data_IF_740226416074
#
_entry.id   IF_740226416074
#
_cell.length_a   1.000
_cell.length_b   1.000
_cell.length_c   1.000
_cell.angle_alpha   90.00
_cell.angle_beta   90.00
_cell.angle_gamma   90.00
#
_symmetry.space_group_name_H-M   'P 1'
#
loop_
_entity.id
_entity.type
_entity.pdbx_description
1 polymer ?
#
# COMPACT_ATOMS: atom_id res chain seq x y z
N UNK A 1 44.32 -54.43 -18.10
CA UNK A 1 43.75 -55.51 -19.10
C UNK A 1 42.05 -54.83 -19.37
N UNK A 2 42.06 -55.65 -20.07
CA UNK A 2 40.81 -54.92 -21.32
C UNK A 2 39.73 -56.22 -21.53
N UNK A 3 38.59 -56.45 -20.70
CA UNK A 3 37.52 -57.54 -21.26
C UNK A 3 36.16 -56.73 -21.70
N UNK A 4 36.06 -56.36 -23.20
CA UNK A 4 34.75 -56.14 -24.04
C UNK A 4 33.71 -57.58 -23.95
N UNK A 5 32.94 -57.43 -23.65
CA UNK A 5 31.28 -58.32 -24.00
C UNK A 5 30.35 -57.63 -24.69
N UNK A 6 29.69 -58.58 -25.47
CA UNK A 6 29.23 -57.24 -26.69
C UNK A 6 27.97 -58.49 -27.08
N UNK A 7 26.78 -58.22 -27.43
CA UNK A 7 25.59 -58.53 -28.07
C UNK A 7 24.25 -57.96 -27.16
N UNK A 8 23.36 -57.48 -28.12
CA UNK A 8 22.54 -57.84 -29.25
C UNK A 8 21.73 -59.09 -28.67
N UNK A 9 20.22 -58.98 -28.67
CA UNK A 9 19.06 -58.32 -29.47
C UNK A 9 18.29 -56.91 -28.78
N UNK A 10 17.09 -57.04 -28.96
CA UNK A 10 16.52 -56.97 -30.29
C UNK A 10 15.27 -55.30 -30.89
N UNK A 11 14.16 -55.76 -31.23
CA UNK A 11 13.64 -54.37 -31.66
C UNK A 11 12.01 -54.86 -31.33
N UNK A 12 11.17 -53.96 -30.55
CA UNK A 12 10.36 -53.96 -30.96
C UNK A 12 9.54 -52.55 -30.93
N UNK A 13 8.27 -52.56 -31.34
CA UNK A 13 7.62 -51.04 -32.23
C UNK A 13 6.63 -50.83 -31.18
N UNK A 14 6.49 -49.05 -31.43
CA UNK A 14 5.01 -48.55 -31.22
C UNK A 14 4.16 -49.16 -30.20
N UNK A 15 4.23 -47.85 -29.10
CA UNK A 15 2.52 -47.41 -28.51
C UNK A 15 2.58 -45.94 -28.47
N UNK A 16 1.66 -45.21 -29.34
CA UNK A 16 0.72 -44.07 -29.46
C UNK A 16 0.32 -43.48 -28.65
N UNK A 17 0.90 -42.78 -27.51
CA UNK A 17 0.56 -41.96 -26.34
C UNK A 17 0.41 -40.52 -26.49
N UNK A 18 -1.12 -40.53 -26.67
CA UNK A 18 -2.33 -39.49 -27.23
C UNK A 18 -1.75 -37.94 -26.82
N UNK A 19 -1.24 -37.14 -27.78
CA UNK A 19 -1.65 -35.47 -27.36
C UNK A 19 -2.44 -35.17 -26.58
N UNK A 20 -2.65 -35.31 -25.14
CA UNK A 20 -4.07 -34.37 -24.80
C UNK A 20 -3.39 -33.09 -23.88
N UNK A 21 -3.49 -32.47 -24.61
CA UNK A 21 -2.83 -30.78 -24.93
C UNK A 21 -4.26 -30.15 -23.85
N UNK A 22 -3.81 -30.25 -22.71
CA UNK A 22 -4.97 -29.27 -21.28
C UNK A 22 -5.22 -28.39 -22.24
N UNK A 23 -6.27 -28.11 -22.67
CA UNK A 23 -7.12 -26.66 -22.42
C UNK A 23 -6.58 -25.88 -21.66
N UNK A 24 -5.39 -24.70 -21.67
CA UNK A 24 -5.22 -23.73 -20.75
C UNK A 24 -6.47 -22.63 -20.76
N UNK A 25 -7.18 -23.06 -20.42
CA UNK A 25 -8.32 -22.15 -19.84
C UNK A 25 -7.47 -20.58 -18.78
N UNK A 26 -7.00 -19.68 -19.87
CA UNK A 26 -6.33 -18.10 -19.62
C UNK A 26 -7.49 -18.01 -18.47
N UNK A 27 -6.83 -17.51 -17.17
CA UNK A 27 -7.35 -16.69 -15.95
C UNK A 27 -8.29 -15.57 -16.76
N UNK A 28 -9.55 -15.70 -16.88
CA UNK A 28 -10.73 -15.17 -17.11
C UNK A 28 -10.11 -13.87 -15.99
N UNK A 29 -9.45 -12.52 -16.49
CA UNK A 29 -9.19 -11.25 -16.19
C UNK A 29 -10.25 -11.06 -15.60
N UNK A 30 -10.56 -10.62 -13.72
CA UNK A 30 -11.84 -10.35 -13.53
C UNK A 30 -11.67 -8.81 -13.58
N UNK A 31 -12.44 -8.23 -14.85
CA UNK A 31 -12.03 -6.89 -15.12
C UNK A 31 -12.56 -6.54 -14.11
N UNK A 32 -11.83 -5.73 -13.28
CA UNK A 32 -12.65 -4.97 -12.02
C UNK A 32 -14.29 -3.86 -12.97
N UNK A 33 -14.88 -4.50 -11.82
CA UNK A 33 -16.45 -3.99 -12.38
C UNK A 33 -16.46 -2.35 -12.69
N UNK A 34 -16.54 -1.96 -13.91
CA UNK A 34 -16.59 -0.52 -13.94
C UNK A 34 -17.58 0.01 -13.26
N UNK A 35 -17.19 1.16 -12.28
CA UNK A 35 -17.92 1.97 -11.02
C UNK A 35 -19.66 2.24 -12.25
N UNK A 36 -20.11 1.55 -11.98
CA UNK A 36 -21.74 2.03 -12.47
C UNK A 36 -21.94 3.58 -12.35
N UNK A 37 -22.10 4.55 -13.28
CA UNK A 37 -22.36 5.74 -13.27
C UNK A 37 -23.55 5.63 -12.62
N UNK A 38 -23.78 5.88 -11.16
CA UNK A 38 -24.66 6.74 -10.35
C UNK A 38 -25.22 7.95 -10.53
N UNK A 39 -26.46 8.63 -10.80
CA UNK A 39 -26.59 9.72 -10.95
C UNK A 39 -26.16 10.74 -9.76
N UNK A 40 -26.08 11.60 -9.19
CA UNK A 40 -25.72 12.40 -8.32
C UNK A 40 -26.08 12.43 -6.74
N UNK A 41 -27.23 11.29 -6.35
CA UNK A 41 -27.93 10.93 -5.68
C UNK A 41 -27.00 9.71 -4.94
N UNK A 42 -26.05 9.13 -5.67
CA UNK A 42 -25.17 8.04 -4.97
C UNK A 42 -24.63 8.13 -3.69
N UNK A 43 -24.79 6.80 -2.74
CA UNK A 43 -23.82 6.87 -1.79
C UNK A 43 -22.39 6.94 -2.15
N UNK A 44 -21.85 7.45 -1.68
CA UNK A 44 -19.79 7.74 -2.00
C UNK A 44 -18.86 7.23 -0.63
N UNK A 45 -17.66 6.21 -0.81
CA UNK A 45 -17.12 5.61 0.02
C UNK A 45 -15.88 5.64 0.00
N UNK A 46 -14.95 6.32 0.82
CA UNK A 46 -13.38 6.45 0.36
C UNK A 46 -12.87 6.62 1.37
N UNK A 47 -11.63 6.95 1.74
CA UNK A 47 -10.69 6.97 2.96
C UNK A 47 -9.96 7.97 2.69
N UNK A 48 -9.48 8.26 3.27
CA UNK A 48 -7.83 9.52 3.78
C UNK A 48 -7.08 9.27 5.00
N UNK A 49 -5.52 9.47 5.22
CA UNK A 49 -4.87 9.55 6.07
C UNK A 49 -5.05 10.90 7.35
N UNK A 50 -5.69 10.85 8.01
CA UNK A 50 -5.75 11.81 9.01
C UNK A 50 -4.54 12.62 9.44
N UNK A 51 -4.58 13.67 9.46
CA UNK A 51 -2.84 14.56 9.09
C UNK A 51 -3.29 15.55 10.43
N UNK A 52 -4.42 15.20 10.99
CA UNK A 52 -4.31 16.05 12.35
C UNK A 52 -5.50 17.66 12.48
N UNK A 53 -5.63 17.24 11.22
CA UNK A 53 -7.08 18.58 11.20
C UNK A 53 -8.25 18.19 12.00
N UNK A 54 -8.34 17.34 12.46
CA UNK A 54 -9.33 17.14 13.38
C UNK A 54 -11.09 17.25 12.89
N UNK A 55 -11.10 15.96 11.78
CA UNK A 55 -12.07 15.67 11.23
C UNK A 55 -12.52 14.88 12.41
N UNK A 56 -14.15 14.96 12.37
CA UNK A 56 -14.98 14.37 12.87
C UNK A 56 -15.16 12.78 13.29
N UNK A 57 -14.87 12.04 14.25
CA UNK A 57 -14.68 10.36 13.86
C UNK A 57 -16.21 9.86 14.45
N UNK A 58 -16.64 10.93 15.39
CA UNK A 58 -17.64 10.02 16.22
C UNK A 58 -19.38 10.83 15.97
N UNK A 59 -19.18 11.71 15.38
CA UNK A 59 -20.26 12.38 14.74
C UNK A 59 -20.36 12.62 13.00
N UNK A 60 -21.35 13.11 12.88
CA UNK A 60 -21.76 13.14 11.01
C UNK A 60 -20.88 15.18 10.79
N UNK A 61 -20.29 14.70 9.49
CA UNK A 61 -19.71 16.21 9.14
C UNK A 61 -20.35 16.59 7.63
N UNK A 62 -19.95 17.87 6.77
CA UNK A 62 -20.52 17.97 5.25
C UNK A 62 -19.85 17.28 4.98
N UNK A 63 -19.79 16.71 3.22
CA UNK A 63 -18.78 16.38 2.23
C UNK A 63 -17.89 18.07 2.70
N UNK A 64 -18.63 19.20 2.30
CA UNK A 64 -17.62 20.44 1.86
C UNK A 64 -16.63 21.12 3.17
N UNK A 65 -17.16 20.41 3.88
CA UNK A 65 -15.74 20.77 5.08
C UNK A 65 -14.26 19.98 4.97
N UNK A 66 -14.62 18.97 4.01
CA UNK A 66 -13.39 18.19 3.60
C UNK A 66 -11.76 18.93 3.13
N UNK A 67 -12.32 20.03 2.91
CA UNK A 67 -11.25 21.49 2.06
C UNK A 67 -10.53 22.19 3.14
N UNK A 68 -11.06 22.49 3.93
CA UNK A 68 -10.29 22.80 5.32
C UNK A 68 -9.81 21.78 6.31
N UNK A 69 -9.72 20.31 5.95
CA UNK A 69 -9.27 19.35 6.04
C UNK A 69 -7.98 19.38 5.70
N UNK A 70 -7.75 19.64 4.10
CA UNK A 70 -6.54 19.61 3.19
C UNK A 70 -6.78 18.45 1.68
N UNK A 71 -8.11 18.49 1.68
CA UNK A 71 -8.49 17.39 0.25
C UNK A 71 -8.59 18.58 -0.23
N UNK A 72 -8.01 17.93 -1.47
CA UNK A 72 -8.22 19.24 -2.55
C UNK A 72 -9.92 19.47 -2.93
N UNK A 73 -10.35 20.94 -3.18
CA UNK A 73 -11.24 21.27 -3.83
C UNK A 73 -12.14 20.27 -4.78
N UNK A 74 -11.18 19.68 -6.00
CA UNK A 74 -10.97 18.59 -7.32
C UNK A 74 -11.80 17.47 -6.78
N UNK A 75 -10.92 16.96 -5.69
CA UNK A 75 -11.23 15.73 -5.11
C UNK A 75 -13.26 15.45 -3.99
N UNK A 76 -13.26 16.80 -3.91
CA UNK A 76 -14.35 17.10 -3.08
C UNK A 76 -15.60 17.42 -3.96
N UNK A 77 -15.49 17.95 -5.16
CA UNK A 77 -16.28 18.10 -6.17
C UNK A 77 -16.90 16.78 -7.01
N UNK A 78 -15.34 16.22 -6.95
CA UNK A 78 -15.91 14.45 -7.72
C UNK A 78 -16.38 13.89 -7.18
N UNK A 79 -16.47 13.83 -5.49
CA UNK A 79 -17.19 13.18 -4.40
C UNK A 79 -18.63 13.49 -4.31
N UNK A 80 -18.68 14.65 -4.32
CA UNK A 80 -20.10 15.97 -4.55
C UNK A 80 -20.73 15.21 -5.55
N UNK A 81 -20.09 15.10 -6.52
CA UNK A 81 -21.08 14.13 -8.08
C UNK A 81 -21.20 12.65 -7.88
N UNK A 82 -20.61 11.91 -6.84
CA UNK A 82 -20.96 10.71 -6.55
C UNK A 82 -19.70 9.93 -7.49
N UNK A 83 -18.78 10.42 -7.63
CA UNK A 83 -17.16 9.53 -8.00
C UNK A 83 -16.41 9.67 -7.00
N UNK A 84 -15.72 8.50 -7.32
CA UNK A 84 -14.48 8.02 -6.36
C UNK A 84 -13.33 8.83 -7.39
N UNK A 85 -12.16 9.77 -6.30
CA UNK A 85 -11.14 10.00 -6.67
C UNK A 85 -10.19 9.35 -7.43
N UNK A 86 -9.76 9.85 -8.93
CA UNK A 86 -8.79 8.66 -9.29
C UNK A 86 -7.00 9.07 -8.87
N UNK A 87 -6.81 8.45 -7.91
CA UNK A 87 -5.53 8.53 -7.24
C UNK A 87 -4.98 7.99 -8.50
N UNK A 88 -3.85 8.93 -9.40
CA UNK A 88 -3.63 7.84 -10.63
C UNK A 88 -2.29 7.02 -10.03
N UNK A 89 -2.05 5.96 -10.58
CA UNK A 89 -1.05 5.14 -10.04
C UNK A 89 0.29 5.55 -10.41
N UNK A 90 1.41 5.58 -9.53
CA UNK A 90 2.74 5.95 -10.28
C UNK A 90 3.44 4.42 -10.92
N UNK A 91 3.97 4.72 -12.01
CA UNK A 91 4.32 4.01 -12.80
C UNK A 91 6.12 3.55 -12.23
N UNK A 92 6.43 2.78 -11.99
CA UNK A 92 7.68 2.66 -11.09
C UNK A 92 8.90 2.27 -12.14
N UNK A 93 9.90 3.02 -12.43
CA UNK A 93 11.07 3.09 -13.46
C UNK A 93 12.09 2.24 -12.56
N UNK A 94 12.49 1.78 -13.71
CA UNK A 94 13.59 0.22 -13.63
C UNK A 94 14.51 0.89 -12.76
N UNK A 95 14.30 0.40 -11.24
CA UNK A 95 15.82 0.21 -10.70
C UNK A 95 16.20 -1.33 -9.99
N UNK A 96 17.63 -1.57 -10.57
CA UNK A 96 17.87 -2.70 -10.34
C UNK A 96 18.17 -3.26 -8.90
N UNK A 97 18.72 -2.38 -7.96
CA UNK A 97 19.48 -3.35 -6.86
C UNK A 97 18.42 -2.80 -5.28
N UNK A 98 18.28 -3.56 -4.31
CA UNK A 98 17.68 -3.86 -3.22
C UNK A 98 18.02 -2.12 -2.24
N UNK A 99 18.82 -1.52 -2.10
CA UNK A 99 19.75 -0.88 -1.70
C UNK A 99 19.09 0.68 -2.27
N UNK A 100 19.10 1.02 -3.65
CA UNK A 100 18.02 1.75 -4.53
C UNK A 100 17.33 2.90 -4.12
N UNK A 101 17.82 4.24 -4.02
CA UNK A 101 16.76 5.06 -2.99
C UNK A 101 15.93 5.39 -4.35
N UNK A 102 14.17 5.09 -3.60
CA UNK A 102 13.25 5.53 -4.67
C UNK A 102 12.98 6.41 -4.30
N UNK A 103 12.94 6.98 -3.00
CA UNK A 103 12.23 8.80 -2.41
C UNK A 103 12.79 8.66 -1.50
N UNK A 104 12.57 10.50 -1.47
CA UNK A 104 13.29 11.05 0.03
C UNK A 104 12.51 12.38 1.01
N UNK A 105 12.41 12.28 1.72
CA UNK A 105 11.41 13.46 1.92
C UNK A 105 11.82 13.62 3.60
N UNK A 106 10.98 15.09 4.50
CA UNK A 106 10.79 15.22 5.88
C UNK A 106 10.17 14.49 6.43
N UNK A 107 9.97 14.03 7.53
CA UNK A 107 9.00 13.64 8.22
C UNK A 107 8.88 14.57 8.77
N UNK A 108 7.80 14.71 9.55
CA UNK A 108 7.21 15.56 10.91
C UNK A 108 8.11 16.57 11.79
N UNK A 109 9.02 15.73 12.47
CA UNK A 109 10.20 16.78 13.60
C UNK A 109 11.05 17.15 12.49
N UNK A 110 11.34 16.81 11.27
CA UNK A 110 12.23 17.65 9.96
C UNK A 110 13.42 16.46 10.21
N UNK A 111 13.47 15.76 9.90
CA UNK A 111 14.59 15.17 9.28
C UNK A 111 13.89 14.03 8.57
N UNK A 112 15.56 13.71 7.90
CA UNK A 112 15.05 13.20 5.90
C UNK A 112 14.74 11.58 6.69
N UNK A 113 13.68 11.38 5.77
CA UNK A 113 13.54 10.06 5.86
C UNK A 113 13.77 9.09 4.15
N UNK A 114 14.91 8.12 3.82
CA UNK A 114 15.28 7.30 3.02
C UNK A 114 13.76 6.46 2.48
N UNK A 115 13.38 6.03 0.97
CA UNK A 115 13.41 5.51 1.03
C UNK A 115 13.85 4.61 -0.28
N UNK A 116 13.87 2.80 0.26
CA UNK A 116 15.02 2.67 -0.64
C UNK A 116 14.05 1.26 -1.30
N UNK A 117 14.41 0.46 -2.76
CA UNK A 117 13.47 -0.18 -3.21
C UNK A 117 13.15 -1.43 -2.59
N UNK A 118 14.28 -1.65 -2.10
CA UNK A 118 14.23 -3.07 -0.59
C UNK A 118 13.83 -4.47 -0.98
N UNK A 119 13.55 -5.60 -0.75
CA UNK A 119 13.44 -6.76 -1.41
C UNK A 119 11.71 -7.56 -0.54
N UNK A 120 11.56 -8.74 -0.75
CA UNK A 120 10.59 -9.23 -0.09
C UNK A 120 10.67 -11.00 -0.63
N UNK A 121 10.85 -11.89 0.37
CA UNK A 121 10.81 -13.08 0.21
C UNK A 121 10.31 -13.49 1.28
N UNK A 122 8.93 -13.89 0.09
CA UNK A 122 7.31 -14.63 0.92
C UNK A 122 7.64 -15.95 1.39
N UNK A 123 9.17 -16.76 1.47
CA UNK A 123 9.04 -18.09 1.87
C UNK A 123 9.52 -18.07 3.28
N UNK A 124 10.53 -16.68 3.14
CA UNK A 124 11.65 -16.68 4.74
C UNK A 124 10.55 -15.64 5.39
N UNK A 125 9.57 -14.94 5.22
CA UNK A 125 9.31 -13.47 5.69
C UNK A 125 9.87 -12.57 5.51
N UNK A 126 10.94 -12.64 4.75
CA UNK A 126 12.12 -11.34 4.99
C UNK A 126 12.22 -10.54 4.00
N UNK A 127 12.64 -9.20 4.56
CA UNK A 127 12.65 -8.45 3.71
C UNK A 127 12.69 -6.86 4.50
N UNK A 128 12.65 -5.64 3.49
CA UNK A 128 12.58 -4.50 3.49
C UNK A 128 12.30 -3.22 2.97
N UNK A 129 11.94 -2.24 2.77
CA UNK A 129 11.98 -1.09 1.78
C UNK A 129 10.71 -1.29 1.29
N UNK A 130 10.46 -0.70 -0.03
CA UNK A 130 9.00 -0.88 -0.57
C UNK A 130 8.58 -1.88 -1.36
N UNK A 131 9.62 -2.46 -1.75
CA UNK A 131 9.09 -3.90 -2.12
C UNK A 131 8.07 -5.03 -0.93
N UNK A 132 8.23 -5.05 -0.14
CA UNK A 132 7.98 -5.50 0.98
C UNK A 132 6.58 -4.70 1.55
N UNK A 133 6.52 -3.28 1.50
CA UNK A 133 5.49 -2.36 1.89
C UNK A 133 4.27 -2.74 0.71
N UNK A 134 4.68 -3.29 -0.37
CA UNK A 134 3.62 -3.23 -1.81
C UNK A 134 3.34 -4.62 -1.68
N UNK A 135 4.33 -5.66 -1.97
CA UNK A 135 3.90 -7.13 -1.89
C UNK A 135 3.65 -7.70 -0.87
N UNK A 136 4.36 -7.41 0.52
CA UNK A 136 3.30 -8.43 1.56
C UNK A 136 2.40 -7.17 2.04
N UNK A 137 2.67 -6.43 2.64
CA UNK A 137 1.63 -5.21 3.03
C UNK A 137 0.03 -4.45 2.00
N UNK A 138 0.64 -4.38 1.00
CA UNK A 138 -0.16 -3.62 0.06
C UNK A 138 -0.75 -2.21 0.30
N UNK A 139 0.94 -1.55 0.66
CA UNK A 139 0.64 -0.32 1.00
C UNK A 139 1.30 0.45 -0.27
N UNK A 140 1.28 1.46 -0.17
CA UNK A 140 2.44 2.35 -1.13
C UNK A 140 3.46 3.63 -0.68
N UNK A 141 4.57 3.99 -1.25
CA UNK A 141 5.19 4.67 -0.49
C UNK A 141 4.39 6.08 -0.39
N UNK A 142 3.56 6.75 -1.21
CA UNK A 142 2.90 7.88 -0.34
C UNK A 142 2.31 7.66 1.10
N UNK A 143 1.40 6.67 0.89
CA UNK A 143 1.18 6.18 2.40
C UNK A 143 2.40 6.12 3.66
N UNK A 144 3.01 5.43 3.23
CA UNK A 144 4.36 5.78 4.20
C UNK A 144 5.12 7.30 4.72
N UNK A 145 5.08 7.82 2.96
CA UNK A 145 4.68 9.19 3.56
C UNK A 145 3.85 10.07 4.18
N UNK A 146 2.80 10.04 4.05
CA UNK A 146 1.76 10.33 4.93
C UNK A 146 1.82 9.73 6.05
N UNK A 147 2.22 8.81 6.41
CA UNK A 147 2.18 8.59 7.80
C UNK A 147 3.29 8.76 8.82
N UNK A 148 4.56 9.28 8.11
CA UNK A 148 5.76 9.82 8.41
C UNK A 148 5.80 11.54 8.96
N UNK A 149 4.62 11.99 7.69
CA UNK A 149 4.67 13.45 7.85
C UNK A 149 3.36 14.28 8.68
N UNK A 150 2.26 13.20 8.89
CA UNK A 150 1.34 13.22 9.93
C UNK A 150 1.27 12.14 10.73
N UNK A 151 2.04 11.82 11.66
CA UNK A 151 1.69 10.62 12.65
C UNK A 151 0.68 11.52 13.76
N UNK A 152 -0.16 10.44 14.65
CA UNK A 152 -1.15 11.05 15.84
C UNK A 152 -0.30 12.16 16.50
N UNK A 153 -0.99 13.16 17.14
CA UNK A 153 0.02 14.05 18.02
C UNK A 153 0.10 13.68 19.14
N UNK A 154 1.09 14.00 19.70
CA UNK A 154 2.36 13.63 20.94
C UNK A 154 2.90 12.20 21.01
N UNK A 155 3.24 11.44 21.78
CA UNK A 155 3.99 10.06 21.57
C UNK A 155 3.02 8.74 21.00
N UNK A 156 1.90 9.15 20.99
CA UNK A 156 0.95 8.02 20.59
C UNK A 156 1.10 7.85 19.01
N UNK A 157 1.73 8.75 18.31
CA UNK A 157 2.40 9.05 16.75
C UNK A 157 3.70 8.97 16.42
N UNK A 158 4.67 8.65 17.46
CA UNK A 158 6.51 9.06 17.00
C UNK A 158 6.61 7.69 18.55
N UNK A 159 7.30 6.93 18.10
CA UNK A 159 7.64 6.09 19.49
C UNK A 159 9.12 5.47 19.21
N UNK A 160 9.71 5.62 19.70
CA UNK A 160 11.15 4.65 19.67
C UNK A 160 11.19 3.62 19.52
N UNK A 161 11.67 2.36 18.88
CA UNK A 161 11.59 1.28 18.70
C UNK A 161 12.12 0.58 19.82
N UNK A 162 12.01 -0.53 20.86
CA UNK A 162 12.57 -0.76 21.37
C UNK A 162 13.64 -1.37 21.32
N UNK A 163 14.82 -1.73 21.97
CA UNK A 163 16.50 -2.11 21.80
C UNK A 163 17.09 -1.70 20.25
N UNK A 164 16.10 -0.43 19.98
CA UNK A 164 16.90 -0.18 18.72
C UNK A 164 17.37 1.62 18.91
N UNK A 165 17.65 2.33 18.74
CA UNK A 165 18.20 3.49 19.80
C UNK A 165 17.76 5.00 18.84
N UNK A 166 17.64 4.71 17.30
CA UNK A 166 17.93 5.69 16.03
C UNK A 166 16.76 4.72 15.46
N UNK A 167 16.07 4.04 15.57
CA UNK A 167 14.68 3.53 14.87
C UNK A 167 13.23 3.74 15.88
N UNK A 168 12.71 4.68 14.71
CA UNK A 168 11.22 4.94 15.20
C UNK A 168 10.35 4.35 14.55
N UNK A 169 8.69 4.21 15.01
CA UNK A 169 7.42 3.88 14.48
C UNK A 169 6.48 4.79 14.47
N UNK A 170 6.47 5.60 13.60
CA UNK A 170 5.64 6.60 13.18
C UNK A 170 4.07 6.04 12.90
N UNK A 171 2.75 6.17 13.56
CA UNK A 171 1.40 5.60 13.51
C UNK A 171 0.87 6.64 13.00
N UNK A 172 0.00 6.47 11.94
CA UNK A 172 -1.40 7.44 11.56
C UNK A 172 -2.71 6.74 11.59
N UNK A 173 -3.36 7.61 11.63
CA UNK A 173 -4.93 6.80 11.47
C UNK A 173 -6.09 6.76 10.16
N UNK A 174 -5.94 5.58 9.69
CA UNK A 174 -6.56 5.91 8.06
C UNK A 174 -8.12 5.78 8.15
N UNK A 175 -8.58 6.70 7.78
CA UNK A 175 -10.20 6.99 8.41
C UNK A 175 -11.29 6.28 7.03
N UNK A 176 -12.01 5.16 7.12
CA UNK A 176 -12.56 5.16 5.97
C UNK A 176 -14.17 5.82 6.65
N UNK A 177 -14.63 6.61 4.75
CA UNK A 177 -16.07 7.80 5.46
C UNK A 177 -16.93 7.09 4.15
N UNK A 178 -18.06 7.27 4.98
CA UNK A 178 -19.14 6.93 3.89
C UNK A 178 -19.96 8.39 3.99
N UNK A 179 -20.36 8.41 2.94
CA UNK A 179 -21.17 9.67 2.74
C UNK A 179 -22.37 9.53 1.62
N UNK A 180 -23.87 10.01 2.62
CA UNK A 180 -25.00 9.75 1.83
C UNK A 180 -25.64 10.98 1.46
N UNK A 181 -26.74 10.89 0.94
CA UNK A 181 -27.68 12.12 0.59
C UNK A 181 -27.25 13.30 -0.54
N UNK A 182 -28.03 13.95 -1.40
CA UNK A 182 -27.43 15.03 -2.40
C UNK A 182 -26.95 15.78 -2.72
N UNK A 183 -25.98 16.13 -3.67
CA UNK A 183 -25.07 17.44 -3.71
C UNK A 183 -24.78 17.96 -2.24
N UNK A 184 -25.16 19.19 -2.22
CA UNK A 184 -24.71 20.19 -0.87
C UNK A 184 -25.35 19.50 0.61
N UNK A 185 -26.51 18.52 0.43
CA UNK A 185 -26.75 17.90 1.78
C UNK A 185 -26.24 16.94 2.03
N UNK A 186 -24.98 16.22 1.23
CA UNK A 186 -24.42 15.07 1.53
C UNK A 186 -23.52 14.96 2.90
N UNK A 187 -24.05 14.51 3.66
CA UNK A 187 -23.57 14.07 4.91
C UNK A 187 -22.87 12.96 5.15
N UNK A 188 -21.79 13.21 5.89
CA UNK A 188 -20.14 11.71 6.17
C UNK A 188 -20.31 11.41 7.53
N UNK A 189 -20.09 10.30 7.41
CA UNK A 189 -19.35 9.80 8.73
C UNK A 189 -18.65 8.88 8.55
N UNK A 190 -17.14 9.11 9.74
CA UNK A 190 -16.35 8.34 9.71
C UNK A 190 -16.80 6.49 10.11
N UNK A 191 -17.15 5.17 9.38
CA UNK A 191 -17.12 4.35 9.44
C UNK A 191 -16.16 2.97 10.36
N UNK A 192 -15.06 3.19 9.89
CA UNK A 192 -13.66 2.28 10.51
C UNK A 192 -12.29 2.87 10.45
N UNK A 193 -11.83 2.72 11.41
CA UNK A 193 -10.56 3.35 11.30
C UNK A 193 -9.41 2.40 11.35
N UNK A 194 -8.58 2.98 11.10
CA UNK A 194 -7.44 1.90 10.55
C UNK A 194 -5.87 2.43 10.97
N UNK A 195 -5.75 2.08 11.65
CA UNK A 195 -3.88 2.97 12.07
C UNK A 195 -2.94 1.56 11.06
N UNK A 196 -2.30 2.94 10.46
CA UNK A 196 -0.95 2.56 9.94
C UNK A 196 0.23 2.74 10.75
N UNK A 197 1.10 1.72 10.71
CA UNK A 197 2.53 2.00 11.15
C UNK A 197 3.55 1.92 10.15
N UNK A 198 4.59 3.19 10.37
CA UNK A 198 6.05 2.71 9.58
C UNK A 198 6.86 2.88 9.95
N UNK A 199 8.15 2.07 10.66
CA UNK A 199 9.27 1.95 11.28
C UNK A 199 10.13 2.45 10.34
N UNK A 200 10.86 3.74 10.67
CA UNK A 200 12.05 4.16 9.76
C UNK A 200 13.74 4.39 10.89
N UNK A 201 14.59 3.84 10.50
CA UNK A 201 15.92 3.29 11.34
C UNK A 201 16.80 4.81 10.69
N UNK A 202 17.22 5.83 11.36
CA UNK A 202 17.90 6.40 11.27
C UNK A 202 19.60 6.00 11.49
N UNK A 203 19.83 5.07 11.85
CA UNK A 203 21.17 4.81 11.82
C UNK A 203 22.47 4.98 10.66
N UNK A 204 23.33 5.91 10.77
CA UNK A 204 24.04 6.07 9.97
C UNK A 204 25.26 5.51 9.78
N UNK A 205 25.48 4.63 8.65
CA UNK A 205 27.04 3.42 8.37
C UNK A 205 27.51 3.90 7.01
N UNK A 206 28.28 5.13 7.65
CA UNK A 206 29.46 5.63 6.57
C UNK A 206 30.04 4.42 5.97
N UNK A 207 30.01 4.70 4.85
CA UNK A 207 30.01 6.06 3.71
C UNK A 207 28.43 6.01 3.32
N UNK A 208 27.55 4.93 3.64
CA UNK A 208 26.51 4.98 3.36
C UNK A 208 25.47 5.88 4.02
N UNK A 209 24.43 5.98 3.63
CA UNK A 209 22.69 7.25 3.95
C UNK A 209 22.58 6.43 5.09
N UNK A 210 21.47 6.93 5.76
CA UNK A 210 20.92 6.23 7.03
C UNK A 210 19.72 4.73 6.05
N UNK A 211 19.84 3.85 6.59
CA UNK A 211 19.12 2.85 6.21
C UNK A 211 17.64 3.52 5.37
N UNK A 212 17.00 3.98 6.13
CA UNK A 212 15.99 4.80 6.33
C UNK A 212 14.14 3.54 6.73
N UNK A 213 13.30 3.68 5.55
CA UNK A 213 12.27 2.74 5.77
C UNK A 213 12.59 1.52 5.33
N UNK A 214 12.38 0.78 7.05
CA UNK A 214 12.59 -0.74 6.99
C UNK A 214 11.35 -1.37 6.42
N UNK A 215 10.14 -1.22 7.29
CA UNK A 215 8.68 -1.52 6.71
C UNK A 215 7.35 -0.30 7.33
N UNK A 216 6.19 -0.80 6.33
CA UNK A 216 5.15 -0.31 6.62
C UNK A 216 3.90 -1.43 6.74
N UNK A 217 3.04 -1.15 7.70
CA UNK A 217 1.36 -2.41 8.00
C UNK A 217 0.70 -1.38 8.29
N UNK A 218 -1.05 -2.06 7.95
CA UNK A 218 -1.65 -1.88 9.16
C UNK A 218 -1.84 -2.45 10.26
N UNK A 219 -1.96 -1.76 11.19
CA UNK A 219 -2.10 -2.63 13.04
C UNK A 219 -3.21 -3.92 12.89
N UNK A 220 -2.55 -4.48 13.57
CA UNK A 220 -3.83 -5.76 14.10
C UNK A 220 -4.74 -6.61 12.47
N UNK A 221 -3.28 -6.13 11.54
CA UNK A 221 -4.18 -6.75 9.85
C UNK A 221 -2.82 -8.08 9.89
N UNK A 222 -2.93 -9.02 9.77
CA UNK A 222 -2.42 -10.20 9.36
C UNK A 222 -1.82 -10.26 8.09
N UNK A 223 -0.73 -10.01 7.61
CA UNK A 223 -0.49 -9.88 5.73
C UNK A 223 -0.78 -8.07 5.16
N UNK A 224 -1.73 -8.49 4.36
CA UNK A 224 -1.99 -7.23 2.96
C UNK A 224 -2.84 -6.18 3.99
N UNK A 225 -2.99 -4.83 3.97
CA UNK A 225 -3.55 -3.71 4.57
C UNK A 225 -5.09 -3.96 3.22
N UNK A 226 -6.17 -3.63 3.99
CA UNK A 226 -7.13 -3.62 2.75
C UNK A 226 -7.10 -2.02 2.10
N UNK A 227 -7.48 -2.36 0.16
CA UNK A 227 -7.21 -2.27 -0.74
C UNK A 227 -7.41 -0.31 -0.15
N UNK A 228 -8.90 -0.31 0.35
CA UNK A 228 -9.29 1.59 1.02
C UNK A 228 -7.95 2.14 1.53
N UNK A 229 -7.25 1.40 2.60
CA UNK A 229 -5.94 2.17 3.09
C UNK A 229 -5.02 2.47 1.87
N UNK A 230 -4.77 1.43 1.07
CA UNK A 230 -3.78 2.16 -0.16
C UNK A 230 -4.29 3.01 -1.41
N UNK A 231 -5.87 2.93 -1.30
CA UNK A 231 -6.43 4.10 -2.19
C UNK A 231 -6.99 5.44 -1.47
N UNK A 232 -6.37 5.51 -0.15
CA UNK A 232 -6.78 6.82 0.20
C UNK A 232 -6.39 8.27 -0.67
N UNK A 233 -7.43 9.15 -0.62
CA UNK A 233 -7.72 10.40 -1.34
C UNK A 233 -6.65 10.97 -1.19
N UNK A 234 -5.76 11.42 0.07
CA UNK A 234 -4.68 12.40 -0.36
C UNK A 234 -3.37 11.72 -0.06
N UNK A 235 -2.84 10.72 -0.47
CA UNK A 235 -1.90 10.31 -1.01
C UNK A 235 -1.18 10.11 -2.11
#
# INVERSE_FOLDING_TARGET
MRKVNASRYAVASAALGLAAGLFAAAPASAMAAAPSARGPSGDVEFSLFDNGSGIPRNSSFSLADLGRHGIPDSAVKQLGAGKAPSTAGEESAALSGPDDLVGQWKERDGWTVYMRRGYYDPRRDKGFGLAKIEQKHNLTMKAVRATTQYPRPGAAGKQKFAGYPDTWNYFTDVLHVKCSGWWIFRTCRVDKVQPVRAGVDFSIKIPQLPKGVITAYCEGVQGRCPDWVKNAINI
#
